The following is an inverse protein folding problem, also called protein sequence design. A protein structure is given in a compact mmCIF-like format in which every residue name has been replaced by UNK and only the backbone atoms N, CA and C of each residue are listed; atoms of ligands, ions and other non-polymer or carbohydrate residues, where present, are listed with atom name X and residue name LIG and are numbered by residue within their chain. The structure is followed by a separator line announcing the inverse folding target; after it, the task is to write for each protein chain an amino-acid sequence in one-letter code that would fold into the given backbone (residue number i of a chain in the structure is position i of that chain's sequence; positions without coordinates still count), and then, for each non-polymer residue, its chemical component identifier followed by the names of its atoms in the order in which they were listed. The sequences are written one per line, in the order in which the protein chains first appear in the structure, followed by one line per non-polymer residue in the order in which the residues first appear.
data_IF_995791680782
#
_entry.id   IF_995791680782
#
_cell.length_a   1.000
_cell.length_b   1.000
_cell.length_c   1.000
_cell.angle_alpha   90.00
_cell.angle_beta   90.00
_cell.angle_gamma   90.00
#
_symmetry.space_group_name_H-M   'P 1'
#
loop_
_entity.id
_entity.type
_entity.pdbx_description
1 polymer ?
#
# COMPACT_ATOMS: atom_id res chain seq x y z
N UNK A 1 -20.64 15.38 -9.81
CA UNK A 1 -20.72 14.69 -8.41
C UNK A 1 -19.12 15.21 -7.57
N UNK A 2 -18.78 15.54 -6.38
CA UNK A 2 -17.54 15.96 -6.10
C UNK A 2 -17.40 14.42 -4.97
N UNK A 3 -16.41 13.78 -5.28
CA UNK A 3 -16.29 12.67 -4.17
C UNK A 3 -14.59 12.99 -3.33
N UNK A 4 -15.60 13.11 -2.13
CA UNK A 4 -14.24 13.52 -1.35
C UNK A 4 -13.47 11.72 -1.05
N UNK A 5 -11.94 11.71 -0.98
CA UNK A 5 -11.39 10.76 -0.53
C UNK A 5 -10.75 11.39 0.66
N UNK A 6 -10.90 9.94 1.45
CA UNK A 6 -10.40 10.05 2.50
C UNK A 6 -9.68 9.10 3.78
N UNK A 7 -8.68 8.91 4.35
CA UNK A 7 -7.74 7.67 4.62
C UNK A 7 -8.48 7.37 6.14
N UNK A 8 -8.25 6.09 6.27
CA UNK A 8 -8.88 5.48 7.72
C UNK A 8 -8.35 4.15 7.87
N UNK A 9 -8.94 3.56 8.81
CA UNK A 9 -8.17 2.21 9.41
C UNK A 9 -10.14 1.15 9.58
N UNK A 10 -9.96 0.78 9.08
CA UNK A 10 -11.47 -0.59 10.04
C UNK A 10 -10.97 -1.41 10.65
N UNK A 11 -11.77 -1.36 11.71
CA UNK A 11 -12.17 -1.90 13.16
C UNK A 11 -13.30 -2.61 13.61
N UNK A 12 -13.12 -3.70 13.21
CA UNK A 12 -14.39 -4.81 12.94
C UNK A 12 -15.64 -4.29 12.16
N UNK A 13 -16.38 -3.47 12.44
CA UNK A 13 -17.69 -2.79 11.81
C UNK A 13 -17.67 -1.05 11.92
N UNK A 14 -16.14 -0.53 12.40
CA UNK A 14 -16.22 0.67 12.51
C UNK A 14 -15.18 1.18 11.93
N UNK A 15 -15.15 2.10 11.20
CA UNK A 15 -14.16 2.83 10.14
C UNK A 15 -13.43 4.21 10.89
N UNK A 16 -12.44 3.98 11.18
CA UNK A 16 -11.84 5.05 11.79
C UNK A 16 -11.08 6.12 10.70
N UNK A 17 -11.82 7.37 10.52
CA UNK A 17 -11.32 8.17 9.80
C UNK A 17 -9.56 8.83 10.17
N UNK A 18 -8.69 9.10 9.94
CA UNK A 18 -7.45 9.65 10.15
C UNK A 18 -7.54 11.13 9.84
N UNK A 19 -9.07 11.93 9.31
CA UNK A 19 -9.06 13.16 9.35
C UNK A 19 -10.49 13.47 9.77
N UNK A 20 -10.99 14.59 10.78
CA UNK A 20 -12.06 14.99 11.32
C UNK A 20 -12.96 15.37 9.35
N UNK A 21 -14.41 14.79 9.51
CA UNK A 21 -15.00 15.80 7.99
C UNK A 21 -16.29 15.72 8.78
N UNK A 22 -16.79 17.04 8.57
CA UNK A 22 -17.92 17.39 8.99
C UNK A 22 -19.18 17.04 8.20
N UNK A 23 -19.33 15.62 8.03
CA UNK A 23 -19.99 14.62 7.67
C UNK A 23 -21.64 14.70 8.61
N UNK A 24 -22.30 15.07 7.99
CA UNK A 24 -24.20 14.92 8.92
C UNK A 24 -23.68 13.04 9.37
N UNK A 25 -24.32 12.82 10.28
CA UNK A 25 -24.81 11.07 10.68
C UNK A 25 -26.04 10.78 9.71
N UNK A 26 -25.41 9.40 8.87
CA UNK A 26 -25.84 8.44 7.99
C UNK A 26 -26.01 8.86 6.79
N UNK A 27 -24.48 9.87 6.50
CA UNK A 27 -23.84 10.23 5.46
C UNK A 27 -23.75 8.82 4.48
N UNK A 28 -23.99 8.46 3.29
CA UNK A 28 -23.40 7.56 2.47
C UNK A 28 -22.28 7.67 2.01
N UNK A 29 -21.39 6.78 2.44
CA UNK A 29 -20.12 6.60 1.76
C UNK A 29 -19.46 5.13 1.35
N UNK A 30 -18.74 5.76 0.41
CA UNK A 30 -18.37 4.50 -0.42
C UNK A 30 -16.80 4.50 0.17
N UNK A 31 -16.23 2.95 0.18
CA UNK A 31 -15.67 2.45 0.95
C UNK A 31 -14.75 1.49 0.29
N UNK A 32 -13.28 2.22 -0.08
CA UNK A 32 -12.18 1.25 -1.07
C UNK A 32 -11.31 1.04 0.38
N UNK A 33 -11.15 -0.66 0.61
CA UNK A 33 -10.46 -1.41 1.35
C UNK A 33 -9.27 -2.03 0.91
N UNK A 34 -8.06 -1.32 1.38
CA UNK A 34 -6.88 -1.67 0.62
C UNK A 34 -6.25 -2.52 1.51
N UNK A 35 -5.92 -3.65 1.08
CA UNK A 35 -5.34 -5.18 2.06
C UNK A 35 -4.18 -4.84 2.26
N UNK A 36 -3.58 -4.52 3.10
CA UNK A 36 -1.62 -4.40 3.46
C UNK A 36 -1.71 -6.00 3.64
N UNK A 37 -0.81 -6.86 3.22
CA UNK A 37 -0.44 -8.07 3.77
C UNK A 37 0.34 -7.70 4.49
N UNK A 38 -0.28 -8.94 5.74
CA UNK A 38 0.93 -8.83 6.93
C UNK A 38 2.12 -8.44 6.55
N UNK A 39 3.15 -8.14 7.79
CA UNK A 39 4.48 -7.98 7.18
C UNK A 39 5.75 -9.26 7.52
N UNK A 40 5.95 -9.81 6.71
CA UNK A 40 6.30 -11.19 6.70
C UNK A 40 7.62 -11.00 7.75
N UNK A 41 7.63 -12.20 8.23
CA UNK A 41 8.68 -12.27 9.40
C UNK A 41 10.08 -12.20 9.19
N UNK A 42 10.96 -11.63 9.67
CA UNK A 42 12.07 -10.92 9.31
C UNK A 42 13.10 -12.14 8.73
N UNK A 43 13.26 -13.63 8.93
CA UNK A 43 13.53 -14.51 8.83
C UNK A 43 13.37 -14.81 7.34
N UNK A 44 11.97 -14.91 7.00
CA UNK A 44 11.01 -14.87 5.90
C UNK A 44 11.71 -13.50 4.35
N UNK A 45 11.72 -13.05 5.63
CA UNK A 45 12.33 -11.21 4.78
C UNK A 45 13.81 -11.43 4.42
N UNK A 46 14.47 -12.28 4.83
CA UNK A 46 15.97 -12.07 4.68
C UNK A 46 16.24 -13.49 3.71
N UNK A 47 15.61 -14.43 3.56
CA UNK A 47 15.29 -15.51 2.94
C UNK A 47 14.72 -15.33 1.92
N UNK A 48 13.78 -14.09 1.53
CA UNK A 48 13.43 -14.12 -0.52
C UNK A 48 14.54 -12.69 -0.80
N UNK A 49 14.88 -11.82 0.36
CA UNK A 49 16.12 -10.74 0.33
C UNK A 49 17.73 -11.88 -0.80
N UNK A 50 18.18 -12.87 -0.06
CA UNK A 50 19.30 -13.37 -0.58
C UNK A 50 18.80 -13.91 -1.69
N UNK A 51 17.41 -14.72 -1.89
CA UNK A 51 17.17 -15.67 -3.12
C UNK A 51 17.05 -14.37 -4.57
N UNK A 52 16.54 -13.14 -4.14
CA UNK A 52 16.22 -12.10 -5.10
C UNK A 52 17.43 -12.13 -5.76
N UNK A 53 18.67 -12.21 -5.20
CA UNK A 53 20.35 -11.28 -4.83
C UNK A 53 20.83 -12.22 -5.62
N UNK A 54 20.90 -13.72 -5.21
CA UNK A 54 20.92 -14.89 -6.40
C UNK A 54 20.27 -14.92 -7.31
N UNK A 55 19.53 -14.34 -7.96
CA UNK A 55 19.09 -14.40 -9.18
C UNK A 55 20.11 -13.75 -10.39
N UNK A 56 20.76 -14.41 -11.34
CA UNK A 56 21.24 -13.37 -12.58
C UNK A 56 19.91 -13.23 -13.11
N UNK A 57 19.15 -11.77 -12.65
CA UNK A 57 18.06 -11.21 -13.69
C UNK A 57 19.13 -10.46 -14.52
N UNK A 58 18.61 -10.92 -16.09
CA UNK A 58 19.06 -10.38 -17.25
C UNK A 58 18.88 -8.67 -17.06
N UNK A 59 19.61 -7.96 -17.62
CA UNK A 59 20.19 -6.61 -17.52
C UNK A 59 18.79 -5.67 -17.92
N UNK A 60 18.26 -6.40 -18.96
CA UNK A 60 17.21 -5.82 -19.27
C UNK A 60 15.93 -5.94 -17.77
N UNK A 61 15.77 -6.21 -17.06
CA UNK A 61 15.06 -6.30 -15.52
C UNK A 61 15.35 -5.17 -14.49
N UNK A 62 16.98 -4.96 -14.80
CA UNK A 62 17.19 -4.11 -14.07
C UNK A 62 16.53 -2.62 -14.06
N UNK A 63 16.48 -1.94 -15.78
CA UNK A 63 16.28 -0.96 -16.00
C UNK A 63 14.79 -0.95 -15.83
N UNK A 64 13.72 -1.85 -15.65
CA UNK A 64 12.47 -1.87 -15.26
C UNK A 64 12.03 -1.84 -13.64
N UNK A 65 13.34 -1.97 -13.13
CA UNK A 65 13.16 -2.62 -11.52
C UNK A 65 13.53 -0.79 -10.98
N UNK A 66 14.56 -0.17 -11.59
CA UNK A 66 15.25 0.71 -11.51
C UNK A 66 13.65 1.95 -12.04
N UNK A 67 13.13 1.98 -12.92
CA UNK A 67 11.92 2.40 -13.25
C UNK A 67 11.00 2.38 -12.07
N UNK A 68 10.39 1.20 -11.49
CA UNK A 68 9.49 1.15 -10.24
C UNK A 68 10.09 1.64 -9.03
N UNK A 69 11.29 1.48 -8.76
CA UNK A 69 11.95 1.72 -7.48
C UNK A 69 11.98 4.06 -7.73
N UNK A 70 12.03 4.19 -8.76
CA UNK A 70 12.09 6.13 -8.64
C UNK A 70 10.27 6.35 -8.57
N UNK A 71 9.77 5.54 -9.55
CA UNK A 71 8.03 5.79 -9.28
C UNK A 71 7.62 5.48 -7.88
N UNK A 72 8.49 4.64 -7.40
CA UNK A 72 8.05 3.99 -6.00
C UNK A 72 8.38 5.59 -4.74
N UNK A 73 9.77 5.73 -5.58
CA UNK A 73 10.12 6.77 -4.62
C UNK A 73 9.43 8.44 -4.75
N UNK A 74 9.29 8.82 -6.50
CA UNK A 74 8.83 9.82 -6.45
C UNK A 74 6.77 9.26 -5.84
N UNK A 75 6.53 8.25 -5.65
CA UNK A 75 5.15 8.64 -5.60
C UNK A 75 4.39 8.79 -4.10
N UNK A 76 5.49 9.58 -3.06
CA UNK A 76 5.10 9.62 -1.86
C UNK A 76 4.82 11.24 -1.95
#
# INVERSE_FOLDING_TARGET
MQTLRLRGRISGKITHLDTETNLPEGAPIEVEIHYAPPPLPYEKRQEILQRLFSMELPVAEWEQMEQEMVRGALGR
#
